data_IF_780701295719
#
_entry.id   IF_780701295719
#
_cell.length_a   1.000
_cell.length_b   1.000
_cell.length_c   1.000
_cell.angle_alpha   90.00
_cell.angle_beta   90.00
_cell.angle_gamma   90.00
#
_symmetry.space_group_name_H-M   'P 1'
#
loop_
_entity.id
_entity.type
_entity.pdbx_description
1 polymer ?
#
# COMPACT_ATOMS: atom_id res chain seq x y z
N UNK A 1 -0.48 -32.41 -21.82
CA UNK A 1 -1.65 -33.32 -20.38
C UNK A 1 -2.87 -32.67 -20.92
N UNK A 2 -2.85 -34.16 -21.48
CA UNK A 2 -4.33 -34.73 -22.52
C UNK A 2 -5.68 -34.48 -20.98
N UNK A 3 -5.15 -34.72 -20.12
CA UNK A 3 -6.39 -34.39 -18.89
C UNK A 3 -6.63 -33.14 -18.50
N UNK A 4 -5.81 -31.74 -19.66
CA UNK A 4 -6.49 -30.39 -19.79
C UNK A 4 -7.37 -30.28 -20.66
N UNK A 5 -7.49 -30.67 -21.35
CA UNK A 5 -8.19 -30.57 -23.00
C UNK A 5 -9.38 -31.68 -22.94
N UNK A 6 -10.71 -30.95 -22.29
CA UNK A 6 -11.54 -31.93 -22.69
C UNK A 6 -12.73 -31.17 -23.12
N UNK A 7 -13.92 -31.91 -23.35
CA UNK A 7 -15.17 -31.44 -23.44
C UNK A 7 -16.24 -31.24 -22.66
N UNK A 8 -16.12 -31.93 -21.63
CA UNK A 8 -17.09 -32.53 -20.41
C UNK A 8 -16.76 -31.56 -19.22
N UNK A 9 -15.44 -30.74 -19.21
CA UNK A 9 -15.60 -30.08 -17.75
C UNK A 9 -15.09 -28.53 -18.27
N UNK A 10 -15.48 -27.48 -17.49
CA UNK A 10 -15.38 -26.02 -17.71
C UNK A 10 -15.66 -25.47 -19.32
N UNK A 11 -15.24 -24.63 -19.18
CA UNK A 11 -15.85 -23.78 -20.51
C UNK A 11 -15.74 -23.81 -22.37
N UNK A 12 -16.51 -23.82 -22.49
CA UNK A 12 -16.25 -24.06 -23.82
C UNK A 12 -15.22 -23.02 -24.41
N UNK A 13 -14.43 -23.11 -25.41
CA UNK A 13 -13.90 -22.13 -26.03
C UNK A 13 -13.97 -21.46 -27.27
N UNK A 14 -14.63 -22.76 -27.81
CA UNK A 14 -15.21 -22.89 -29.10
C UNK A 14 -16.21 -23.68 -29.32
N UNK A 15 -17.18 -22.75 -30.49
CA UNK A 15 -18.45 -23.50 -30.73
C UNK A 15 -18.03 -24.37 -31.49
N UNK A 16 -19.27 -25.09 -31.94
CA UNK A 16 -19.56 -26.39 -32.71
C UNK A 16 -18.98 -26.15 -34.15
N UNK A 17 -19.51 -24.89 -34.28
CA UNK A 17 -19.07 -24.27 -35.84
C UNK A 17 -17.93 -23.53 -35.75
N UNK A 18 -17.16 -23.48 -34.90
CA UNK A 18 -15.90 -22.91 -34.81
C UNK A 18 -15.74 -21.85 -34.51
N UNK A 19 -16.94 -21.02 -34.45
CA UNK A 19 -16.63 -19.69 -33.31
C UNK A 19 -16.17 -19.58 -31.90
N UNK A 20 -16.35 -18.52 -31.74
CA UNK A 20 -15.54 -17.99 -30.49
C UNK A 20 -16.62 -17.98 -29.28
N UNK A 21 -16.62 -18.47 -28.17
CA UNK A 21 -17.94 -18.20 -26.94
C UNK A 21 -18.03 -17.13 -26.80
N UNK A 22 -19.41 -17.00 -26.43
CA UNK A 22 -19.26 -15.85 -25.79
C UNK A 22 -18.36 -15.02 -24.31
N UNK A 23 -17.76 -16.60 -23.62
CA UNK A 23 -17.39 -16.73 -22.39
C UNK A 23 -15.64 -16.19 -23.13
N UNK A 24 -15.32 -17.14 -24.31
CA UNK A 24 -13.89 -16.69 -24.88
C UNK A 24 -13.52 -15.37 -25.09
N UNK A 25 -14.54 -14.76 -25.92
CA UNK A 25 -14.50 -13.36 -26.18
C UNK A 25 -14.43 -12.17 -24.70
N UNK A 26 -15.26 -12.69 -23.72
CA UNK A 26 -15.10 -11.82 -22.44
C UNK A 26 -13.81 -11.84 -21.72
N UNK A 27 -12.93 -13.00 -21.74
CA UNK A 27 -12.13 -13.75 -21.56
C UNK A 27 -10.87 -12.38 -22.60
N UNK A 28 -10.76 -12.65 -23.63
CA UNK A 28 -10.53 -11.73 -23.83
C UNK A 28 -10.16 -10.54 -23.86
N UNK A 29 -11.13 -9.82 -23.87
CA UNK A 29 -11.82 -8.68 -23.60
C UNK A 29 -10.99 -8.08 -21.88
N UNK A 30 -11.29 -9.42 -21.22
CA UNK A 30 -10.64 -9.12 -20.14
C UNK A 30 -8.98 -8.61 -19.57
N UNK A 31 -8.45 -9.84 -20.67
CA UNK A 31 -7.21 -9.91 -20.68
C UNK A 31 -6.30 -8.38 -21.40
N UNK A 32 -6.97 -8.18 -22.37
CA UNK A 32 -6.62 -6.41 -22.88
C UNK A 32 -6.48 -5.44 -22.12
N UNK A 33 -7.49 -5.38 -21.88
CA UNK A 33 -7.81 -4.69 -20.29
C UNK A 33 -6.29 -4.49 -19.23
N UNK A 34 -6.56 -5.90 -18.89
CA UNK A 34 -5.49 -6.30 -17.85
C UNK A 34 -4.15 -5.73 -18.57
N UNK A 35 -3.60 -5.80 -19.92
CA UNK A 35 -2.44 -5.64 -20.02
C UNK A 35 -2.38 -3.38 -20.19
N UNK A 36 -3.72 -3.12 -20.78
CA UNK A 36 -3.38 -1.93 -20.83
C UNK A 36 -3.16 -1.05 -19.34
N UNK A 37 -3.85 -1.85 -18.05
CA UNK A 37 -3.43 -0.99 -16.72
C UNK A 37 -2.35 -1.69 -16.27
N UNK A 38 -1.40 -2.86 -16.94
CA UNK A 38 -0.21 -2.89 -16.55
C UNK A 38 0.81 -1.96 -16.81
N UNK A 39 0.57 -1.24 -18.59
CA UNK A 39 1.34 -0.25 -19.02
C UNK A 39 1.11 1.14 -18.15
N UNK A 40 -0.13 1.41 -17.72
CA UNK A 40 -0.15 2.44 -17.04
C UNK A 40 -0.06 2.51 -15.49
N UNK A 41 0.15 1.38 -15.06
CA UNK A 41 0.83 1.39 -13.96
C UNK A 41 2.53 1.46 -14.02
N UNK A 42 2.69 1.11 -15.25
CA UNK A 42 4.68 1.03 -15.17
C UNK A 42 4.43 2.57 -15.05
N UNK A 43 4.11 3.16 -16.30
CA UNK A 43 3.82 4.70 -16.32
C UNK A 43 3.92 5.23 -14.95
N UNK A 44 3.05 5.22 -14.50
CA UNK A 44 2.74 5.70 -12.81
C UNK A 44 3.68 5.42 -12.18
N UNK A 45 4.25 3.84 -11.76
CA UNK A 45 5.81 3.71 -10.89
C UNK A 45 6.60 4.53 -10.96
N UNK A 46 7.07 4.77 -12.64
CA UNK A 46 7.93 5.42 -13.25
C UNK A 46 8.31 6.98 -12.80
N UNK A 47 6.78 7.38 -13.15
CA UNK A 47 6.85 8.81 -11.91
C UNK A 47 6.72 8.92 -10.75
N UNK A 48 6.04 8.15 -9.99
CA UNK A 48 6.98 8.13 -8.70
C UNK A 48 8.23 8.04 -8.05
N UNK A 49 9.07 7.27 -9.11
CA UNK A 49 10.64 7.03 -9.06
C UNK A 49 11.40 7.81 -9.77
N UNK A 50 10.75 8.81 -10.33
CA UNK A 50 11.15 9.82 -11.05
C UNK A 50 11.11 11.39 -10.13
N UNK A 51 10.38 10.86 -9.40
CA UNK A 51 9.98 12.34 -8.56
C UNK A 51 10.99 11.73 -7.13
N UNK A 52 11.68 10.44 -6.93
CA UNK A 52 11.99 10.24 -5.65
C UNK A 52 11.10 9.80 -4.16
N UNK A 53 9.43 9.47 -5.05
CA UNK A 53 8.78 9.28 -3.68
C UNK A 53 8.43 8.10 -3.63
N UNK A 54 9.30 6.98 -3.83
CA UNK A 54 9.06 5.72 -3.71
C UNK A 54 10.57 5.25 -2.39
N UNK A 55 10.44 4.92 -1.23
CA UNK A 55 10.96 4.08 -0.51
C UNK A 55 10.92 2.71 0.19
N UNK A 56 11.82 2.17 0.57
CA UNK A 56 11.96 0.78 0.57
C UNK A 56 11.33 0.63 2.02
N UNK A 57 10.39 -0.69 2.40
CA UNK A 57 10.06 -1.08 3.43
C UNK A 57 10.19 -2.51 3.75
N UNK A 58 9.86 -2.44 5.02
CA UNK A 58 9.95 -4.01 5.97
C UNK A 58 9.16 -3.63 6.88
N UNK A 59 7.92 -4.93 6.85
CA UNK A 59 6.79 -5.10 7.82
C UNK A 59 7.53 -6.53 8.65
N UNK A 60 8.00 -6.33 9.89
CA UNK A 60 7.38 -7.30 10.80
C UNK A 60 6.49 -7.35 11.37
N UNK A 61 5.97 -8.47 10.87
CA UNK A 61 5.08 -9.29 11.50
C UNK A 61 5.44 -10.35 13.07
N UNK A 62 4.58 -10.15 13.98
CA UNK A 62 4.52 -10.98 15.23
C UNK A 62 3.45 -11.99 14.89
N UNK A 63 3.76 -13.52 15.18
CA UNK A 63 2.40 -14.77 15.29
C UNK A 63 2.45 -14.52 16.83
N UNK A 64 1.26 -14.30 17.11
CA UNK A 64 0.77 -13.99 18.84
C UNK A 64 0.68 -15.63 19.10
N UNK A 65 0.34 -16.70 18.16
CA UNK A 65 0.54 -18.06 18.77
C UNK A 65 1.48 -18.47 19.19
N UNK A 66 2.68 -18.02 18.41
CA UNK A 66 4.09 -18.85 18.23
C UNK A 66 5.32 -18.16 19.23
N UNK A 67 5.35 -16.77 19.04
CA UNK A 67 5.82 -15.57 18.95
C UNK A 67 7.12 -15.37 17.98
N UNK A 68 6.66 -16.17 16.60
CA UNK A 68 7.76 -16.19 15.74
C UNK A 68 7.63 -14.52 14.99
N UNK A 69 8.56 -13.94 14.66
CA UNK A 69 8.53 -12.89 14.18
C UNK A 69 8.97 -13.28 12.40
N UNK A 70 8.30 -12.61 11.44
CA UNK A 70 8.35 -12.57 10.02
C UNK A 70 8.21 -11.36 9.31
N UNK A 71 9.57 -11.33 8.63
CA UNK A 71 9.87 -9.94 8.07
C UNK A 71 9.42 -10.61 6.99
N UNK A 72 8.73 -9.05 6.49
CA UNK A 72 7.81 -8.87 4.73
C UNK A 72 8.59 -8.31 4.01
N UNK A 73 9.88 -8.26 3.46
CA UNK A 73 10.62 -6.71 2.53
C UNK A 73 10.53 -7.25 1.12
N UNK A 74 11.25 -6.02 0.41
CA UNK A 74 11.32 -6.07 -0.90
C UNK A 74 10.22 -5.24 -1.68
N UNK A 75 9.29 -4.71 -0.67
CA UNK A 75 8.03 -4.04 -1.48
C UNK A 75 8.55 -2.44 -0.82
N UNK A 76 8.10 -1.47 -1.72
CA UNK A 76 8.15 0.04 -1.66
C UNK A 76 6.52 0.95 -1.10
N UNK A 77 6.74 1.81 -0.79
CA UNK A 77 5.43 2.63 0.05
C UNK A 77 6.07 4.03 -0.43
N UNK A 78 4.77 4.95 -0.21
CA UNK A 78 4.65 6.29 -0.98
C UNK A 78 5.33 7.15 0.00
N UNK A 79 6.11 7.86 0.17
CA UNK A 79 7.28 8.66 1.35
C UNK A 79 6.01 10.28 1.67
N UNK A 80 5.20 10.11 2.87
CA UNK A 80 4.23 11.06 3.12
C UNK A 80 4.85 12.37 3.21
N UNK A 81 6.76 12.90 3.49
CA UNK A 81 7.15 14.42 3.54
C UNK A 81 7.76 14.79 2.29
N UNK A 82 8.14 13.40 2.07
CA UNK A 82 8.85 13.67 0.47
C UNK A 82 7.59 14.37 -0.88
N UNK A 83 6.01 13.74 -0.32
CA UNK A 83 5.26 14.16 -1.31
C UNK A 83 4.95 15.52 -0.67
N UNK A 84 4.93 16.37 0.97
CA UNK A 84 4.60 17.24 1.07
C UNK A 84 5.64 17.97 0.50
N UNK A 85 7.25 18.03 0.73
CA UNK A 85 8.30 18.78 0.22
C UNK A 85 8.39 18.89 -1.39
N UNK A 86 7.17 18.43 -2.10
CA UNK A 86 7.37 18.60 -3.84
C UNK A 86 7.09 20.12 -3.90
N UNK A 87 7.75 20.48 -4.79
CA UNK A 87 7.85 22.05 -5.28
C UNK A 87 6.15 21.86 -5.78
N UNK A 88 5.39 23.02 -6.20
CA UNK A 88 4.27 23.03 -6.58
C UNK A 88 3.89 22.26 -8.03
N UNK A 89 4.98 22.71 -9.09
CA UNK A 89 4.95 22.53 -10.54
C UNK A 89 4.78 20.78 -10.59
N UNK A 90 5.72 19.59 -9.84
CA UNK A 90 5.05 18.79 -9.92
C UNK A 90 4.06 17.89 -8.78
N UNK A 91 3.56 18.98 -8.17
CA UNK A 91 2.45 18.37 -7.81
C UNK A 91 1.00 18.93 -8.33
N UNK A 92 0.99 19.43 -9.42
CA UNK A 92 0.59 19.85 -10.06
C UNK A 92 -0.07 19.12 -11.13
N UNK A 93 1.10 18.70 -11.10
CA UNK A 93 1.78 17.51 -12.27
C UNK A 93 0.95 16.18 -12.35
N UNK A 94 1.10 15.82 -10.54
CA UNK A 94 0.46 14.69 -10.20
C UNK A 94 -1.07 14.64 -10.32
N UNK A 95 -1.51 15.95 -9.99
CA UNK A 95 -2.87 16.11 -9.59
C UNK A 95 -3.64 15.93 -11.09
N UNK A 96 -2.98 16.82 -12.02
CA UNK A 96 -3.41 16.86 -13.45
C UNK A 96 -3.74 15.30 -14.25
N UNK A 97 -2.39 14.11 -13.63
CA UNK A 97 -2.44 12.71 -14.13
C UNK A 97 -3.62 11.97 -13.41
N UNK A 98 -3.97 12.53 -12.53
CA UNK A 98 -4.82 11.35 -11.16
C UNK A 98 -4.25 11.18 -9.99
N UNK A 99 -2.37 10.66 -10.23
CA UNK A 99 -1.91 10.39 -9.55
C UNK A 99 -1.29 10.50 -8.14
N UNK A 100 -2.21 11.67 -8.42
CA UNK A 100 -2.24 12.34 -6.82
C UNK A 100 -3.24 11.61 -5.67
N UNK A 101 -4.90 11.30 -6.49
CA UNK A 101 -5.49 10.61 -5.86
C UNK A 101 -4.75 8.82 -5.36
N UNK A 102 -4.46 8.49 -6.05
CA UNK A 102 -3.85 7.03 -5.77
C UNK A 102 -3.00 7.11 -5.20
N UNK A 103 -1.97 8.01 -4.77
CA UNK A 103 -1.25 8.01 -3.95
C UNK A 103 -1.57 8.32 -2.36
N UNK A 104 -2.70 9.05 -2.83
CA UNK A 104 -3.15 8.72 -1.03
C UNK A 104 -4.33 8.03 -1.05
N UNK A 105 -4.74 7.03 -1.95
CA UNK A 105 -5.94 5.86 -1.20
C UNK A 105 -4.77 5.01 -1.10
N UNK A 106 -3.31 4.88 -1.91
CA UNK A 106 -2.04 3.70 -1.44
C UNK A 106 -1.65 4.57 0.04
N UNK A 107 -1.61 5.68 0.83
CA UNK A 107 -1.14 6.11 1.56
C UNK A 107 -2.66 5.72 2.93
N UNK A 108 -3.62 5.70 2.30
CA UNK A 108 -4.85 5.53 3.38
C UNK A 108 -4.66 3.69 3.73
N UNK A 109 -4.70 3.30 2.56
CA UNK A 109 -4.27 1.54 2.13
C UNK A 109 -3.06 1.01 3.63
N UNK A 110 -2.60 2.45 3.97
CA UNK A 110 -1.02 1.09 4.86
C UNK A 110 -1.87 1.70 6.07
N UNK A 111 -2.69 2.43 6.75
CA UNK A 111 -3.57 2.33 7.34
C UNK A 111 -4.11 1.54 8.01
N UNK A 112 -4.62 0.63 6.64
CA UNK A 112 -5.48 -0.83 6.88
C UNK A 112 -5.09 -2.14 7.55
N UNK A 113 -2.93 -2.30 7.38
CA UNK A 113 -2.17 -2.78 7.61
C UNK A 113 -2.55 -3.40 8.97
N UNK A 114 -2.82 -2.20 10.24
CA UNK A 114 -3.04 -2.64 11.34
C UNK A 114 -4.61 -3.59 11.46
N UNK A 115 -5.40 -2.77 10.66
CA UNK A 115 -6.86 -3.62 11.36
C UNK A 115 -6.09 -5.40 10.21
N UNK A 116 -5.42 -5.54 9.51
CA UNK A 116 -5.32 -6.93 8.76
C UNK A 116 -4.48 -7.58 9.89
N UNK A 117 -3.45 -6.83 10.53
CA UNK A 117 -2.65 -7.70 11.72
C UNK A 117 -3.81 -8.21 13.03
N UNK A 118 -4.61 -7.68 13.43
CA UNK A 118 -5.21 -7.24 14.00
C UNK A 118 -5.93 -8.28 14.01
N UNK A 119 -6.86 -8.62 12.81
CA UNK A 119 -7.65 -9.33 12.14
C UNK A 119 -6.95 -11.11 12.31
N UNK A 120 -5.79 -11.05 11.58
CA UNK A 120 -5.06 -12.23 11.86
C UNK A 120 -4.67 -12.86 13.17
N UNK A 121 -4.78 -12.10 14.26
CA UNK A 121 -4.69 -11.77 15.56
C UNK A 121 -6.02 -12.45 16.52
N UNK A 122 -6.88 -12.33 15.87
CA UNK A 122 -8.64 -12.20 16.69
C UNK A 122 -8.83 -13.49 17.38
N UNK A 123 -8.13 -14.56 16.80
CA UNK A 123 -8.62 -16.25 17.53
C UNK A 123 -7.19 -16.22 18.76
N UNK A 124 -6.55 -14.85 19.36
CA UNK A 124 -5.57 -14.99 20.22
C UNK A 124 -7.10 -14.35 21.73
N UNK A 125 -7.05 -14.59 22.52
CA UNK A 125 -7.51 -13.87 23.95
C UNK A 125 -6.21 -12.37 24.02
N UNK A 126 -6.86 -11.68 24.00
CA UNK A 126 -6.32 -10.29 24.43
C UNK A 126 -5.27 -10.70 25.01
N UNK A 127 -4.10 -10.19 24.99
CA UNK A 127 -2.75 -9.69 25.85
C UNK A 127 -2.09 -8.16 24.78
N UNK A 128 -2.22 -7.02 25.79
CA UNK A 128 -2.47 -6.18 25.75
C UNK A 128 -0.57 -6.04 25.09
N UNK A 129 0.17 -6.01 24.20
CA UNK A 129 1.08 -5.71 24.12
C UNK A 129 1.79 -4.68 22.53
N UNK A 130 1.29 -3.63 22.73
CA UNK A 130 2.15 -2.88 22.12
C UNK A 130 2.47 -2.99 20.58
N UNK A 131 1.86 -1.98 19.82
CA UNK A 131 2.11 -1.26 18.77
C UNK A 131 3.87 -0.48 19.06
N UNK A 132 4.22 -0.70 18.07
CA UNK A 132 5.64 0.05 17.93
C UNK A 132 5.53 0.87 16.94
N UNK A 133 4.17 1.89 16.26
CA UNK A 133 5.06 2.79 16.18
C UNK A 133 5.32 3.97 17.00
N UNK A 134 6.60 3.83 17.22
CA UNK A 134 7.39 5.14 17.79
C UNK A 134 6.23 6.81 17.30
N UNK A 135 5.09 6.75 18.71
CA UNK A 135 4.73 8.29 18.65
C UNK A 135 6.27 8.63 19.61
N UNK A 136 7.05 9.20 19.35
CA UNK A 136 8.48 9.70 19.85
C UNK A 136 8.24 11.10 19.31
N UNK A 137 7.32 11.96 20.07
CA UNK A 137 7.07 13.16 20.49
C UNK A 137 7.96 13.86 20.93
N UNK A 138 9.22 14.62 20.87
CA UNK A 138 10.11 15.17 21.38
C UNK A 138 9.37 16.17 22.70
N UNK A 139 9.60 15.41 24.20
CA UNK A 139 9.39 16.24 25.48
C UNK A 139 9.65 18.13 25.07
N UNK A 140 8.59 18.58 25.24
CA UNK A 140 8.46 19.67 24.91
C UNK A 140 8.69 20.10 26.54
N UNK A 141 10.30 20.22 26.37
CA UNK A 141 11.15 20.97 27.83
C UNK A 141 10.18 22.54 28.55
N UNK A 142 9.83 22.94 29.12
CA UNK A 142 9.09 23.56 29.64
C UNK A 142 9.86 24.82 30.13
N UNK A 143 9.98 26.02 29.65
CA UNK A 143 11.33 26.99 30.04
C UNK A 143 11.47 27.18 31.43
N UNK A 144 12.41 27.41 31.71
CA UNK A 144 12.72 27.88 32.89
C UNK A 144 11.72 29.15 33.41
N UNK A 145 11.59 29.10 34.80
CA UNK A 145 10.99 29.89 35.68
C UNK A 145 11.93 31.02 35.66
N UNK A 146 11.49 32.47 35.41
CA UNK A 146 12.21 33.67 35.84
C UNK A 146 11.84 33.61 37.07
N UNK A 147 13.31 33.69 37.51
CA UNK A 147 13.36 34.34 39.02
C UNK A 147 12.94 35.91 39.04
N UNK A 148 12.11 36.25 40.03
CA UNK A 148 12.03 37.23 40.20
C UNK A 148 12.71 38.00 41.18
N UNK A 149 13.05 40.10 40.57
CA UNK A 149 13.79 40.46 41.41
C UNK A 149 14.19 40.82 42.64
N UNK A 150 14.93 40.45 43.13
CA UNK A 150 14.76 41.06 45.08
C UNK A 150 14.33 42.70 45.30
N UNK A 151 13.58 42.93 46.05
CA UNK A 151 12.80 44.45 46.92
C UNK A 151 13.85 44.64 47.17
N UNK A 152 14.12 46.10 46.75
CA UNK A 152 15.30 47.40 47.61
C UNK A 152 14.12 47.76 48.54
N UNK A 153 15.15 48.08 49.63
CA UNK A 153 14.71 48.58 50.58
C UNK A 153 15.40 50.07 50.65
#
# INVERSE_FOLDING_TARGET
DADVVNKEDGNLIFNDDGTETEWMVNVKEFLVRVFQQEEMTKVFVKALNDLDLLVPQTLTLNDAKTGEKHDISGFYIVDKEKLIDLPDDKLLELRKSGALEVIHNHIMSLESLDKLLRKKNINTPADTAATGMGDESPAVEAPPEEAAPPAEE
#
